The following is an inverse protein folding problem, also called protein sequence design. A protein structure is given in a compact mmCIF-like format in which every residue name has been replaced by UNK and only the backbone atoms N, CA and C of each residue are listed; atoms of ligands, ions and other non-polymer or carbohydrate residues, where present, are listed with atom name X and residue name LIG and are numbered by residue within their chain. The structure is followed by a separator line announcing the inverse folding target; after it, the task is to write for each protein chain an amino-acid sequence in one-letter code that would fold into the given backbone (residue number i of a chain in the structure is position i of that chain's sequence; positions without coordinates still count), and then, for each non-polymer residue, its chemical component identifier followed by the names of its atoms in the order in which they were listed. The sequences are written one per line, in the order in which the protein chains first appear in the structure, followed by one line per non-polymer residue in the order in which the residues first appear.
data_IF_064517215600
#
_entry.id   IF_064517215600
#
_cell.length_a   1.000
_cell.length_b   1.000
_cell.length_c   1.000
_cell.angle_alpha   90.00
_cell.angle_beta   90.00
_cell.angle_gamma   90.00
#
_symmetry.space_group_name_H-M   'P 1'
#
loop_
_entity.id
_entity.type
_entity.pdbx_description
1 polymer ?
#
# COMPACT_ATOMS: atom_id res chain seq x y z
N UNK A 1 -2.78 7.62 -11.07
CA UNK A 1 -2.37 6.63 -10.23
C UNK A 1 -3.24 5.93 -9.46
N UNK A 2 -3.47 4.64 -9.17
CA UNK A 2 -4.62 4.26 -8.77
C UNK A 2 -4.73 4.86 -6.73
N UNK A 3 -6.13 5.33 -7.07
CA UNK A 3 -6.19 5.76 -5.07
C UNK A 3 -6.22 4.64 -4.36
N UNK A 4 -5.83 5.08 -2.89
CA UNK A 4 -5.94 3.77 -1.62
C UNK A 4 -7.35 3.07 -1.65
N UNK A 5 -8.44 4.11 -2.04
CA UNK A 5 -9.83 2.78 -2.50
C UNK A 5 -9.78 1.97 -2.55
N UNK A 6 -9.51 2.40 -4.51
CA UNK A 6 -9.03 1.56 -5.49
C UNK A 6 -8.84 0.40 -5.26
N UNK A 7 -6.96 0.01 -4.81
CA UNK A 7 -6.46 -1.06 -4.18
C UNK A 7 -6.86 -1.33 -3.08
N UNK A 8 -7.98 -0.91 -2.41
CA UNK A 8 -8.47 -1.58 -0.86
C UNK A 8 -9.59 -2.33 -1.58
N UNK A 9 -10.44 -2.35 -2.03
CA UNK A 9 -11.33 -3.04 -2.83
C UNK A 9 -11.05 -4.17 -3.67
N UNK A 10 -9.49 -3.64 -4.54
CA UNK A 10 -9.49 -4.99 -5.52
C UNK A 10 -8.69 -5.99 -4.43
N UNK A 11 -8.00 -5.36 -3.53
CA UNK A 11 -7.54 -6.47 -2.58
C UNK A 11 -8.40 -7.28 -1.73
N UNK A 12 -9.66 -6.18 -1.35
CA UNK A 12 -10.36 -7.01 -0.91
C UNK A 12 -11.09 -7.94 -1.56
N UNK A 13 -11.44 -7.89 -2.97
CA UNK A 13 -12.41 -9.14 -4.16
C UNK A 13 -10.96 -9.81 -4.06
N UNK A 14 -9.51 -9.96 -4.37
CA UNK A 14 -9.00 -10.97 -4.45
C UNK A 14 -8.86 -11.71 -3.48
N UNK A 15 -8.32 -11.07 -2.29
CA UNK A 15 -7.69 -11.77 -1.36
C UNK A 15 -8.36 -11.77 0.23
N UNK A 16 -9.58 -11.31 0.10
CA UNK A 16 -10.84 -11.44 0.85
C UNK A 16 -10.64 -10.68 2.58
N UNK A 17 -9.55 -9.63 2.07
CA UNK A 17 -9.44 -8.20 2.77
C UNK A 17 -9.01 -7.04 2.78
N UNK A 18 -9.42 -5.79 3.71
CA UNK A 18 -9.46 -4.49 3.27
C UNK A 18 -8.09 -4.18 3.76
N UNK A 19 -6.84 -4.02 3.21
CA UNK A 19 -5.82 -3.25 3.97
C UNK A 19 -5.79 -2.12 3.93
N UNK A 20 -5.44 -1.74 5.09
CA UNK A 20 -4.87 -0.01 5.65
C UNK A 20 -4.23 0.73 4.84
N UNK A 21 -4.31 2.02 5.02
CA UNK A 21 -3.70 2.89 3.74
C UNK A 21 -2.67 3.22 4.51
N UNK A 22 -1.45 2.99 5.73
CA UNK A 22 -0.49 2.86 6.21
C UNK A 22 0.02 1.91 5.29
N UNK A 23 -0.39 0.33 5.23
CA UNK A 23 0.36 -0.68 4.59
C UNK A 23 0.50 -0.45 3.39
N UNK A 24 -0.49 0.23 2.45
CA UNK A 24 -0.34 0.57 0.72
C UNK A 24 0.93 1.28 0.38
N UNK A 25 0.72 2.74 1.53
CA UNK A 25 1.42 3.55 1.74
C UNK A 25 3.32 2.94 1.89
N UNK A 26 3.49 2.11 2.66
CA UNK A 26 4.87 1.43 2.55
C UNK A 26 5.22 0.28 1.76
N UNK A 27 4.30 -0.72 1.14
CA UNK A 27 4.38 -1.26 0.09
C UNK A 27 4.68 -0.54 -1.40
N UNK A 28 3.86 0.58 -1.14
CA UNK A 28 4.42 1.81 -2.78
C UNK A 28 6.05 2.15 -2.16
N UNK A 29 6.33 2.38 -0.93
CA UNK A 29 7.78 2.88 -0.84
C UNK A 29 8.92 2.18 -0.78
N UNK A 30 8.72 0.78 -0.45
CA UNK A 30 9.16 -0.32 -1.15
C UNK A 30 9.38 -0.82 -2.15
N UNK A 31 8.24 -0.13 -3.29
CA UNK A 31 8.63 -0.13 -5.00
C UNK A 31 9.18 0.47 -5.31
N UNK A 32 9.67 1.66 -4.81
CA UNK A 32 10.30 2.87 -5.22
C UNK A 32 9.39 4.08 -5.39
N UNK A 33 7.81 3.90 -5.43
CA UNK A 33 7.21 4.81 -5.80
C UNK A 33 6.78 6.06 -4.90
N UNK A 34 6.55 7.11 -5.10
CA UNK A 34 6.68 8.49 -4.46
C UNK A 34 5.26 8.41 -3.39
N UNK A 35 5.61 8.50 -1.93
CA UNK A 35 4.39 8.64 -1.10
C UNK A 35 4.71 9.79 -0.67
N UNK A 36 3.61 10.67 -0.58
CA UNK A 36 3.48 11.76 0.39
C UNK A 36 3.34 11.63 2.52
N UNK A 37 4.13 12.53 2.23
CA UNK A 37 4.43 12.82 4.20
C UNK A 37 2.98 12.68 4.42
N UNK A 38 2.73 12.18 5.38
CA UNK A 38 1.43 12.37 5.98
C UNK A 38 1.86 13.54 6.97
N UNK A 39 0.49 14.32 7.31
CA UNK A 39 0.16 15.71 7.91
C UNK A 39 0.70 15.39 9.17
N UNK A 40 -0.05 14.46 9.54
CA UNK A 40 0.34 14.01 11.57
C UNK A 40 1.42 13.21 11.22
N UNK A 41 2.33 12.75 11.09
CA UNK A 41 3.63 11.85 10.79
C UNK A 41 4.74 12.88 12.00
N UNK A 42 4.62 12.38 13.04
CA UNK A 42 5.26 13.09 14.39
C UNK A 42 7.05 11.61 13.75
N UNK A 43 7.81 12.05 13.59
CA UNK A 43 9.34 11.29 13.25
C UNK A 43 9.88 10.97 11.89
N UNK A 44 10.83 10.58 11.94
CA UNK A 44 11.85 10.04 10.55
C UNK A 44 11.07 8.55 10.18
N UNK A 45 10.96 7.59 11.22
CA UNK A 45 10.55 6.28 10.97
C UNK A 45 9.26 6.39 10.97
N UNK A 46 9.09 5.32 10.14
CA UNK A 46 7.69 4.75 9.92
C UNK A 46 7.31 3.62 11.08
N UNK A 47 6.86 4.25 11.77
CA UNK A 47 5.99 3.23 13.41
C UNK A 47 5.36 1.85 13.19
N UNK A 48 4.40 1.70 11.71
CA UNK A 48 3.47 0.72 11.51
C UNK A 48 4.23 -0.12 9.91
N UNK A 49 4.99 -0.91 10.20
CA UNK A 49 5.51 -1.78 9.09
C UNK A 49 4.36 -2.54 8.70
N UNK A 50 4.52 -2.59 7.03
CA UNK A 50 3.08 -3.91 6.68
C UNK A 50 3.15 -5.15 7.20
N UNK A 51 2.40 -5.83 7.66
CA UNK A 51 2.59 -7.27 7.74
C UNK A 51 3.45 -8.35 6.86
N UNK A 52 4.31 -9.08 6.96
CA UNK A 52 4.99 -9.41 5.52
C UNK A 52 3.49 -10.13 4.61
N UNK A 53 2.77 -11.18 4.98
CA UNK A 53 1.68 -11.55 4.63
C UNK A 53 0.92 -10.75 3.81
N UNK A 54 0.70 -10.07 4.00
CA UNK A 54 0.04 -8.24 3.11
C UNK A 54 0.73 -7.70 2.23
N UNK A 55 2.02 -7.81 2.18
CA UNK A 55 2.67 -7.31 1.35
C UNK A 55 2.42 -7.97 -0.51
N UNK A 56 2.48 -9.27 -0.10
CA UNK A 56 2.19 -10.13 -1.33
C UNK A 56 0.71 -9.24 -2.33
N UNK A 57 -0.11 -9.49 -1.42
CA UNK A 57 -1.29 -8.94 -1.91
C UNK A 57 -1.61 -7.41 -2.62
N UNK A 58 -1.26 -6.77 -1.42
CA UNK A 58 -0.28 -5.23 -1.66
C UNK A 58 -0.06 -5.23 -3.26
N UNK A 59 0.97 -5.99 -3.38
CA UNK A 59 2.20 -5.57 -4.23
C UNK A 59 1.37 -5.65 -5.64
N UNK A 60 0.43 -7.12 -5.85
CA UNK A 60 -0.31 -7.63 -7.15
C UNK A 60 -1.24 -6.69 -6.91
N UNK A 61 -2.00 -5.67 -5.93
CA UNK A 61 -2.54 -4.59 -6.85
C UNK A 61 -2.29 -3.45 -7.23
N UNK A 62 -0.59 -3.11 -6.70
CA UNK A 62 -0.23 -2.38 -7.28
C UNK A 62 0.26 -2.51 -9.33
N UNK A 63 0.43 -3.82 -9.25
CA UNK A 63 1.01 -4.30 -10.52
C UNK A 63 -0.33 -4.39 -11.35
N UNK A 64 -1.38 -4.89 -10.79
CA UNK A 64 -2.67 -4.74 -11.18
C UNK A 64 -2.67 -3.38 -12.03
N UNK A 65 -2.78 -2.44 -11.08
CA UNK A 65 -3.74 -1.23 -11.67
C UNK A 65 -2.01 -0.35 -12.65
N UNK A 66 -0.81 -1.19 -13.22
CA UNK A 66 0.07 -0.54 -13.76
C UNK A 66 1.08 0.13 -12.85
N UNK A 67 1.04 0.42 -11.82
CA UNK A 67 2.23 1.21 -10.76
C UNK A 67 3.22 1.13 -10.55
N UNK A 68 3.73 -0.65 -11.00
CA UNK A 68 5.00 -1.26 -10.53
C UNK A 68 4.63 -2.50 -11.91
N UNK A 69 6.27 -2.49 -12.37
CA UNK A 69 6.26 -3.95 -13.41
C UNK A 69 6.42 -5.10 -12.41
#
# INVERSE_FOLDING_TARGET
MATYKQIQIWVKQNYGFTPKTCWIAHVKEMSGLPVRKAPNRRGAERVYLCPPDKVAPIRAALRHFGMIK
#
